data_IF_495270106279
#
_entry.id   IF_495270106279
#
_cell.length_a   1.000
_cell.length_b   1.000
_cell.length_c   1.000
_cell.angle_alpha   90.00
_cell.angle_beta   90.00
_cell.angle_gamma   90.00
#
_symmetry.space_group_name_H-M   'P 1'
#
loop_
_entity.id
_entity.type
_entity.pdbx_description
1 polymer ?
#
# COMPACT_ATOMS: atom_id res chain seq x y z
N UNK A 1 -15.12 -10.08 -4.69
CA UNK A 1 -13.82 -9.52 -5.54
C UNK A 1 -12.40 -9.63 -5.06
N UNK A 2 -11.61 -9.99 -5.76
CA UNK A 2 -10.33 -10.03 -4.41
C UNK A 2 -9.42 -8.99 -5.09
N UNK A 3 -9.08 -8.12 -3.61
CA UNK A 3 -7.97 -6.45 -4.16
C UNK A 3 -6.56 -6.99 -4.27
N UNK A 4 -6.73 -7.08 -5.60
CA UNK A 4 -5.27 -7.30 -6.62
C UNK A 4 -4.75 -6.16 -5.94
N UNK A 5 -3.35 -6.38 -5.25
CA UNK A 5 -2.37 -5.09 -5.35
C UNK A 5 -1.79 -4.57 -6.31
N UNK A 6 -1.36 -3.30 -6.58
CA UNK A 6 -0.44 -2.87 -7.54
C UNK A 6 0.98 -3.14 -7.47
N UNK A 7 1.50 -3.86 -8.30
CA UNK A 7 2.79 -4.49 -8.52
C UNK A 7 3.95 -3.13 -8.47
N UNK A 8 5.26 -2.91 -8.27
CA UNK A 8 6.03 -2.27 -8.37
C UNK A 8 6.32 -1.59 -9.76
N UNK A 9 5.91 -2.65 -10.91
CA UNK A 9 6.30 -2.66 -12.11
C UNK A 9 4.78 -1.55 -12.89
N UNK A 10 4.01 -2.05 -11.98
CA UNK A 10 3.06 -1.21 -12.28
C UNK A 10 2.47 0.02 -12.32
N UNK A 11 3.23 0.24 -10.63
CA UNK A 11 3.33 1.96 -10.66
C UNK A 11 4.13 2.20 -11.41
N UNK A 12 5.40 2.02 -12.07
CA UNK A 12 6.71 2.64 -12.90
C UNK A 12 5.80 2.54 -14.33
N UNK A 13 4.79 1.63 -14.79
CA UNK A 13 3.45 1.90 -15.58
C UNK A 13 3.05 3.07 -15.71
N UNK A 14 2.46 3.43 -15.08
CA UNK A 14 1.42 4.27 -14.43
C UNK A 14 2.07 5.70 -14.34
N UNK A 15 3.64 5.47 -13.64
CA UNK A 15 4.66 7.06 -13.71
C UNK A 15 4.51 7.24 -15.27
N UNK A 16 5.45 6.73 -15.92
CA UNK A 16 5.73 6.89 -17.28
C UNK A 16 4.66 7.11 -18.18
N UNK A 17 3.51 6.73 -18.14
CA UNK A 17 1.82 7.22 -18.75
C UNK A 17 1.61 8.12 -18.55
N UNK A 18 2.17 8.84 -17.19
CA UNK A 18 1.67 10.49 -16.57
C UNK A 18 2.27 11.13 -16.66
N UNK A 19 3.89 10.99 -16.99
CA UNK A 19 4.65 11.78 -17.73
C UNK A 19 4.95 12.12 -18.76
N UNK A 20 4.49 11.09 -19.74
CA UNK A 20 3.78 11.46 -21.13
C UNK A 20 2.23 12.27 -21.22
N UNK A 21 1.86 12.93 -20.27
CA UNK A 21 0.62 13.27 -19.69
C UNK A 21 -0.82 12.60 -20.53
N UNK A 22 -0.80 11.34 -20.42
CA UNK A 22 -1.69 10.57 -20.56
C UNK A 22 -2.86 10.79 -19.83
N UNK A 23 -4.15 10.47 -19.89
CA UNK A 23 -5.21 10.67 -18.94
C UNK A 23 -5.90 9.56 -18.21
N UNK A 24 -6.15 9.64 -16.70
CA UNK A 24 -5.93 8.91 -15.85
C UNK A 24 -6.83 7.78 -16.07
N UNK A 25 -8.09 7.74 -17.43
CA UNK A 25 -8.76 6.79 -17.88
C UNK A 25 -8.39 5.98 -18.68
N UNK A 26 -7.24 6.97 -19.85
CA UNK A 26 -6.72 5.94 -20.60
C UNK A 26 -5.71 5.10 -20.19
N UNK A 27 -5.02 5.55 -18.88
CA UNK A 27 -4.32 4.66 -18.66
C UNK A 27 -4.51 3.94 -18.05
N UNK A 28 -6.06 3.54 -17.01
CA UNK A 28 -6.65 2.41 -16.51
C UNK A 28 -7.26 1.76 -17.10
N UNK A 29 -7.43 2.45 -18.65
CA UNK A 29 -8.14 1.33 -19.57
C UNK A 29 -6.95 0.15 -20.35
N UNK A 30 -5.64 0.71 -20.35
CA UNK A 30 -4.55 0.06 -20.88
C UNK A 30 -4.06 -0.78 -19.65
N UNK A 31 -4.01 -0.61 -18.34
CA UNK A 31 -3.66 -1.46 -17.58
C UNK A 31 -4.79 -2.49 -16.73
N UNK A 32 -5.96 -2.26 -17.61
CA UNK A 32 -6.93 -3.23 -17.12
C UNK A 32 -7.31 -3.41 -15.48
N UNK A 33 -6.65 -1.50 -15.34
CA UNK A 33 -7.32 -1.70 -13.43
C UNK A 33 -8.50 -0.84 -13.44
N UNK A 34 -8.65 -0.75 -12.10
CA UNK A 34 -10.10 0.33 -11.73
C UNK A 34 -9.87 1.85 -12.08
N UNK A 35 -10.65 2.50 -12.58
CA UNK A 35 -10.09 4.38 -12.62
C UNK A 35 -9.66 4.82 -11.42
N UNK A 36 -10.65 4.47 -10.39
CA UNK A 36 -10.48 4.75 -9.08
C UNK A 36 -8.80 4.48 -8.38
N UNK A 37 -8.29 3.43 -8.59
CA UNK A 37 -6.95 2.93 -8.30
C UNK A 37 -6.05 3.33 -9.09
N UNK A 38 -5.98 4.03 -10.41
CA UNK A 38 -5.32 4.71 -11.21
C UNK A 38 -5.36 6.35 -10.70
N UNK A 39 -6.10 6.83 -10.36
CA UNK A 39 -6.25 8.06 -9.61
C UNK A 39 -5.73 8.42 -8.51
N UNK A 40 -6.02 7.53 -7.44
CA UNK A 40 -5.44 7.74 -6.57
C UNK A 40 -3.52 7.55 -6.23
N UNK A 41 -3.20 6.88 -7.41
CA UNK A 41 -1.70 7.20 -7.72
C UNK A 41 -1.48 8.24 -8.21
N UNK A 42 -2.05 8.85 -9.60
CA UNK A 42 -1.75 9.60 -10.28
C UNK A 42 -1.67 11.21 -9.55
N UNK A 43 -3.07 11.14 -8.44
CA UNK A 43 -2.88 12.05 -7.44
C UNK A 43 -1.40 12.29 -6.67
N UNK A 44 -1.02 11.16 -6.29
CA UNK A 44 0.48 11.08 -5.42
C UNK A 44 1.46 11.70 -6.69
N UNK A 45 1.25 11.56 -7.32
CA UNK A 45 2.22 12.08 -8.85
C UNK A 45 2.26 13.35 -8.94
N UNK A 46 0.82 13.96 -9.12
CA UNK A 46 0.64 15.44 -8.56
C UNK A 46 0.73 16.22 -7.54
N UNK A 47 1.25 15.13 -6.28
CA UNK A 47 1.84 15.89 -5.11
C UNK A 47 3.42 15.49 -5.27
N UNK A 48 4.05 15.78 -6.06
CA UNK A 48 5.63 15.24 -6.47
C UNK A 48 6.14 14.14 -6.23
N UNK A 49 5.32 13.02 -5.53
CA UNK A 49 5.84 11.70 -5.14
C UNK A 49 6.10 11.03 -6.50
N UNK A 50 7.09 10.07 -6.44
CA UNK A 50 7.27 8.97 -7.21
C UNK A 50 6.35 7.77 -7.27
N UNK A 51 6.69 6.82 -8.04
CA UNK A 51 6.34 5.29 -8.14
C UNK A 51 6.84 4.50 -6.45
N UNK A 52 8.15 5.06 -6.44
CA UNK A 52 9.06 4.32 -4.78
C UNK A 52 8.36 4.79 -4.07
N UNK A 53 8.12 6.11 -3.55
CA UNK A 53 7.94 6.67 -2.96
C UNK A 53 5.84 6.00 -2.39
N UNK A 54 5.30 6.06 -3.20
CA UNK A 54 4.15 5.50 -3.16
C UNK A 54 4.34 3.89 -2.83
N UNK A 55 5.36 3.01 -3.16
CA UNK A 55 5.50 1.68 -2.63
C UNK A 55 6.61 1.68 -1.24
N UNK A 56 7.04 2.68 -1.07
CA UNK A 56 7.52 2.75 0.53
C UNK A 56 6.50 2.93 1.52
N UNK A 57 5.86 3.81 1.23
CA UNK A 57 4.50 4.30 1.78
C UNK A 57 3.41 3.34 2.40
N UNK A 58 3.48 2.47 1.11
CA UNK A 58 2.44 1.55 1.10
C UNK A 58 3.21 0.09 2.01
N UNK A 59 4.52 -0.02 2.19
CA UNK A 59 5.15 -0.69 2.84
C UNK A 59 5.08 -0.52 4.34
N UNK A 60 5.31 1.24 4.66
CA UNK A 60 5.31 1.58 5.73
C UNK A 60 3.91 1.23 6.63
N UNK A 61 2.85 1.34 6.12
CA UNK A 61 1.60 1.41 6.23
C UNK A 61 1.31 0.01 6.41
N UNK A 62 1.69 -0.74 5.52
CA UNK A 62 1.32 -2.33 6.12
C UNK A 62 2.57 -2.98 7.33
N UNK A 63 3.16 -2.13 8.10
CA UNK A 63 3.99 -3.08 8.88
C UNK A 63 3.29 -2.08 10.21
N UNK A 64 2.49 -1.01 9.90
CA UNK A 64 1.65 -0.86 10.84
C UNK A 64 -0.51 -1.52 11.23
N UNK A 65 -0.23 -2.50 9.69
CA UNK A 65 -1.72 -3.22 9.94
C UNK A 65 -1.15 -4.64 10.52
N UNK A 66 -2.47 -5.42 11.00
CA UNK A 66 -2.06 -7.13 11.31
C UNK A 66 -2.53 -6.75 13.37
N UNK A 67 -2.31 -7.30 14.04
CA UNK A 67 -2.77 -7.70 15.48
C UNK A 67 -1.52 -7.43 16.33
N UNK A 68 -1.36 -6.57 16.94
CA UNK A 68 0.15 -6.02 17.74
C UNK A 68 0.03 -7.39 18.59
N UNK A 69 1.31 -8.00 19.10
CA UNK A 69 1.57 -8.83 20.27
C UNK A 69 1.00 -8.64 21.12
N UNK A 70 -0.17 -9.83 21.54
CA UNK A 70 -0.76 -9.15 23.34
C UNK A 70 0.39 -9.90 24.37
N UNK A 71 0.80 -8.79 24.82
CA UNK A 71 2.14 -8.99 26.06
C UNK A 71 0.41 -9.08 27.34
N UNK A 72 1.00 -10.43 28.40
CA UNK A 72 0.51 -10.85 28.78
C UNK A 72 0.63 -9.70 30.52
N UNK A 73 -0.14 -9.45 31.01
CA UNK A 73 0.59 -8.13 31.83
C UNK A 73 1.09 -9.13 33.16
N UNK A 74 2.43 -8.30 34.21
CA UNK A 74 3.15 -9.20 34.72
C UNK A 74 2.57 -10.46 35.78
N UNK A 75 1.48 -10.10 36.25
CA UNK A 75 0.71 -10.77 37.36
C UNK A 75 0.42 -12.16 36.50
N UNK A 76 -0.14 -11.97 35.39
CA UNK A 76 -0.52 -13.51 35.10
C UNK A 76 0.49 -14.10 34.40
N UNK A 77 1.81 -13.38 34.37
CA UNK A 77 3.26 -13.97 34.04
C UNK A 77 3.83 -14.66 35.16
N UNK A 78 3.34 -13.56 36.30
CA UNK A 78 3.82 -14.42 37.55
C UNK A 78 3.13 -15.49 38.00
N UNK A 79 1.67 -15.60 37.82
CA UNK A 79 0.77 -16.47 38.16
C UNK A 79 1.12 -18.07 37.45
N UNK A 80 1.48 -18.06 36.13
CA UNK A 80 1.90 -18.77 35.42
C UNK A 80 2.98 -19.36 35.47
N UNK A 81 3.58 -19.02 36.33
CA UNK A 81 5.45 -18.70 36.98
C UNK A 81 5.31 -19.93 37.87
N UNK A 82 4.21 -19.39 38.48
CA UNK A 82 4.14 -20.11 39.80
C UNK A 82 3.23 -21.29 39.80
N UNK A 83 2.67 -22.07 38.98
CA UNK A 83 1.93 -23.16 38.23
C UNK A 83 2.62 -23.70 37.82
N UNK A 84 3.82 -23.69 37.30
CA UNK A 84 4.64 -24.94 35.99
C UNK A 84 6.05 -25.47 37.27
#
# INVERSE_FOLDING_TARGET
MTYKHLTIDELTMIESYYLQHNKPVEIANRMGRAIQTIYNVVNKFKQGKTALDYWHQYKENKKKCGRKVIQLPAHEVDYIKEKV
#
